data_IF_116260841274
#
_entry.id   IF_116260841274
#
_cell.length_a   1.000
_cell.length_b   1.000
_cell.length_c   1.000
_cell.angle_alpha   90.00
_cell.angle_beta   90.00
_cell.angle_gamma   90.00
#
_symmetry.space_group_name_H-M   'P 1'
#
loop_
_entity.id
_entity.type
_entity.pdbx_description
1 polymer ?
#
# COMPACT_ATOMS: atom_id res chain seq x y z
N UNK A 1 58.91 52.91 27.11
CA UNK A 1 58.43 53.12 26.15
C UNK A 1 57.48 51.99 25.84
N UNK A 2 55.99 51.73 25.81
CA UNK A 2 55.09 52.34 26.72
C UNK A 2 54.04 51.15 26.44
N UNK A 3 53.84 50.61 27.43
CA UNK A 3 52.27 50.77 27.93
C UNK A 3 51.26 50.12 27.58
N UNK A 4 50.51 49.11 28.83
CA UNK A 4 49.63 48.09 29.19
C UNK A 4 47.88 49.07 28.70
N UNK A 5 47.40 47.75 28.19
CA UNK A 5 45.91 47.96 28.37
C UNK A 5 45.22 46.99 27.62
N UNK A 6 44.37 45.65 28.43
CA UNK A 6 43.48 45.32 29.39
C UNK A 6 42.35 46.41 28.90
N UNK A 7 41.19 45.57 28.42
CA UNK A 7 40.05 45.83 27.80
C UNK A 7 39.08 44.60 28.26
N UNK A 8 38.23 44.86 29.54
CA UNK A 8 36.88 44.34 30.11
C UNK A 8 35.99 44.90 29.17
N UNK A 9 34.79 43.64 28.82
CA UNK A 9 33.64 44.24 28.77
C UNK A 9 32.69 42.71 28.02
N UNK A 10 31.50 42.52 28.64
CA UNK A 10 30.57 42.65 29.33
C UNK A 10 29.55 41.68 29.09
N UNK A 11 29.23 40.66 30.38
CA UNK A 11 28.18 39.55 30.46
C UNK A 11 27.02 40.68 30.36
N UNK A 12 25.78 40.44 29.70
CA UNK A 12 24.83 40.27 29.38
C UNK A 12 23.61 39.30 29.74
N UNK A 13 22.92 38.80 30.93
CA UNK A 13 21.91 37.94 30.63
C UNK A 13 20.49 38.54 30.30
N UNK A 14 19.48 36.98 30.35
CA UNK A 14 18.08 37.65 30.45
C UNK A 14 17.33 37.33 29.05
N UNK A 15 16.76 36.30 28.73
CA UNK A 15 15.71 35.81 28.16
C UNK A 15 15.30 34.59 28.60
N UNK A 16 14.05 34.81 29.87
CA UNK A 16 13.46 33.58 30.06
C UNK A 16 12.38 33.54 29.49
N UNK A 17 12.27 32.41 28.21
CA UNK A 17 10.71 32.10 27.81
C UNK A 17 10.67 31.15 28.64
N UNK A 18 9.55 31.06 29.40
CA UNK A 18 8.52 30.34 30.23
C UNK A 18 7.52 30.16 29.13
N UNK A 19 7.76 28.88 28.36
CA UNK A 19 6.35 28.45 27.31
C UNK A 19 5.39 27.98 28.27
N UNK A 20 4.89 28.09 29.31
CA UNK A 20 3.86 27.56 30.07
C UNK A 20 2.82 26.19 28.92
N UNK A 21 3.33 25.09 29.50
CA UNK A 21 2.57 23.67 29.21
C UNK A 21 1.07 24.54 29.66
N UNK A 22 0.02 24.89 28.99
CA UNK A 22 -1.11 24.85 29.58
C UNK A 22 -2.03 23.71 28.53
N UNK A 23 -2.08 22.39 28.40
CA UNK A 23 -3.07 21.72 27.73
C UNK A 23 -3.96 20.66 29.11
N UNK A 24 -4.32 21.56 30.19
CA UNK A 24 -5.54 21.13 30.61
C UNK A 24 -6.81 21.09 29.71
N UNK A 25 -6.87 19.37 30.21
CA UNK A 25 -8.75 19.03 29.79
C UNK A 25 -9.37 19.92 30.29
N UNK A 26 -10.45 20.52 29.52
CA UNK A 26 -12.51 20.61 30.09
C UNK A 26 -12.43 21.25 28.87
N UNK A 27 -13.28 20.82 27.52
CA UNK A 27 -14.34 21.05 26.98
C UNK A 27 -15.70 20.73 27.45
N UNK A 28 -16.03 20.47 28.18
CA UNK A 28 -17.61 19.97 28.68
C UNK A 28 -18.38 20.44 27.50
N UNK A 29 -18.31 20.11 26.50
CA UNK A 29 -20.03 20.24 25.28
C UNK A 29 -19.54 20.81 24.01
N UNK A 30 -18.17 21.09 24.08
CA UNK A 30 -17.06 21.40 23.06
C UNK A 30 -17.63 20.53 21.63
N UNK A 31 -18.14 20.53 20.40
CA UNK A 31 -17.89 19.28 19.10
C UNK A 31 -15.91 19.60 19.03
N UNK A 32 -15.81 18.32 19.44
CA UNK A 32 -14.38 17.89 18.58
C UNK A 32 -14.55 17.95 17.35
N UNK A 33 -13.49 18.80 16.98
CA UNK A 33 -13.30 19.09 15.44
C UNK A 33 -12.67 17.99 14.51
N UNK A 34 -11.42 17.93 15.30
CA UNK A 34 -10.72 16.28 14.78
C UNK A 34 -11.71 15.30 14.95
N UNK A 35 -11.86 14.63 16.11
CA UNK A 35 -12.48 13.41 16.03
C UNK A 35 -14.19 12.89 15.13
N UNK A 36 -14.65 14.25 14.56
CA UNK A 36 -15.95 14.50 13.71
C UNK A 36 -15.38 14.17 12.50
N UNK A 37 -13.70 14.51 12.13
CA UNK A 37 -13.15 14.80 10.84
C UNK A 37 -12.64 13.06 10.38
N UNK A 38 -12.34 12.79 11.57
CA UNK A 38 -11.89 11.17 11.30
C UNK A 38 -12.89 10.29 11.37
N UNK A 39 -14.32 10.69 12.02
CA UNK A 39 -15.32 9.73 11.44
C UNK A 39 -16.07 9.97 10.14
N UNK A 40 -16.11 11.29 9.87
CA UNK A 40 -16.06 12.23 8.24
C UNK A 40 -15.57 11.18 7.27
N UNK A 41 -14.01 11.03 7.24
CA UNK A 41 -12.77 10.01 6.98
C UNK A 41 -13.26 8.69 6.81
N UNK A 42 -13.36 7.94 7.67
CA UNK A 42 -13.69 6.88 7.89
C UNK A 42 -15.21 6.31 7.10
N UNK A 43 -16.51 7.21 7.48
CA UNK A 43 -17.68 7.23 6.64
C UNK A 43 -17.60 7.59 5.19
N UNK A 44 -16.90 8.05 4.63
CA UNK A 44 -16.40 8.17 3.07
C UNK A 44 -15.64 7.55 2.90
N UNK A 45 -14.42 6.77 3.53
CA UNK A 45 -13.29 5.77 2.71
C UNK A 45 -14.62 3.89 2.40
N UNK A 46 -15.21 4.32 3.65
CA UNK A 46 -16.53 3.04 4.12
C UNK A 46 -17.55 2.81 2.87
N UNK A 47 -17.90 4.29 2.81
CA UNK A 47 -19.02 4.58 1.79
C UNK A 47 -18.93 5.84 1.01
N UNK A 48 -17.80 5.60 -0.40
CA UNK A 48 -17.39 6.39 -1.16
C UNK A 48 -18.80 7.19 -2.14
N UNK A 49 -19.66 6.43 -1.98
CA UNK A 49 -21.07 6.65 -2.91
C UNK A 49 -22.14 7.63 -1.68
N UNK A 50 -21.53 7.88 -0.19
CA UNK A 50 -22.56 8.78 0.67
C UNK A 50 -22.22 9.90 0.18
N UNK A 51 -22.97 10.44 0.17
CA UNK A 51 -23.40 11.88 0.08
C UNK A 51 -23.62 12.52 1.14
N UNK A 52 -23.14 13.96 1.39
CA UNK A 52 -23.30 14.91 2.73
C UNK A 52 -24.80 14.81 3.59
N UNK A 53 -25.48 14.74 2.75
CA UNK A 53 -27.10 14.08 4.02
C UNK A 53 -26.62 12.77 4.02
N UNK A 54 -26.03 11.49 4.04
CA UNK A 54 -26.27 10.26 4.07
C UNK A 54 -25.23 9.96 5.49
N UNK A 55 -24.21 10.92 5.43
CA UNK A 55 -22.87 11.02 5.89
C UNK A 55 -23.26 11.99 7.68
N UNK A 56 -23.96 12.71 7.68
CA UNK A 56 -25.08 13.90 8.46
C UNK A 56 -25.43 12.79 9.35
N UNK A 57 -26.71 12.14 8.60
CA UNK A 57 -27.57 10.74 9.25
C UNK A 57 -26.32 9.75 10.18
N UNK A 58 -25.39 9.14 9.45
CA UNK A 58 -24.66 8.16 10.27
C UNK A 58 -24.13 9.01 11.55
N UNK A 59 -23.69 10.33 11.73
CA UNK A 59 -23.51 10.90 12.22
C UNK A 59 -23.76 10.92 13.14
N UNK A 60 -25.45 11.85 13.30
CA UNK A 60 -26.25 11.97 13.97
C UNK A 60 -26.76 10.79 15.36
N UNK A 61 -26.84 9.55 14.14
CA UNK A 61 -26.91 8.37 14.64
C UNK A 61 -25.82 7.98 16.00
N UNK A 62 -24.44 8.19 16.07
CA UNK A 62 -23.63 8.59 17.11
C UNK A 62 -24.20 9.05 18.35
N UNK A 63 -25.20 9.78 18.16
CA UNK A 63 -25.45 10.67 19.31
C UNK A 63 -25.08 12.15 19.84
N UNK A 64 -25.10 12.13 20.87
CA UNK A 64 -24.22 13.01 21.92
C UNK A 64 -24.24 14.04 21.91
N UNK A 65 -22.78 15.08 21.63
CA UNK A 65 -22.54 15.84 21.14
C UNK A 65 -22.65 16.38 19.44
N UNK A 66 -22.90 14.97 18.38
CA UNK A 66 -23.09 15.03 16.96
C UNK A 66 -24.67 15.44 16.41
N UNK A 67 -25.37 15.32 17.87
CA UNK A 67 -27.16 15.23 16.98
C UNK A 67 -27.86 16.76 17.09
N UNK A 68 -26.54 17.33 17.82
CA UNK A 68 -27.00 18.99 17.24
C UNK A 68 -26.01 19.32 16.08
N UNK A 69 -24.92 18.49 15.09
CA UNK A 69 -24.69 19.33 13.97
C UNK A 69 -25.42 19.25 12.59
N UNK A 70 -25.35 20.84 12.28
CA UNK A 70 -25.64 21.48 11.39
C UNK A 70 -25.30 20.51 10.05
N UNK A 71 -26.33 20.08 8.76
CA UNK A 71 -25.80 19.77 7.89
C UNK A 71 -24.92 20.41 7.26
N UNK A 72 -25.69 22.02 6.89
CA UNK A 72 -24.82 23.19 6.39
C UNK A 72 -22.45 22.83 7.08
N UNK A 73 -23.05 22.39 8.14
CA UNK A 73 -21.88 22.98 9.11
C UNK A 73 -20.61 21.73 8.31
N UNK A 74 -21.50 20.29 8.44
CA UNK A 74 -20.65 19.78 8.22
C UNK A 74 -20.72 19.48 6.31
N UNK A 75 -20.87 20.30 5.39
CA UNK A 75 -20.90 20.22 4.13
C UNK A 75 -19.53 21.73 4.06
N UNK A 76 -20.04 22.18 4.81
CA UNK A 76 -18.04 23.97 5.25
C UNK A 76 -17.31 22.48 5.58
N UNK A 77 -17.19 21.94 6.31
CA UNK A 77 -15.71 20.49 6.69
C UNK A 77 -15.45 19.81 5.62
N UNK A 78 -16.71 19.34 5.10
CA UNK A 78 -16.17 17.88 4.12
C UNK A 78 -15.75 18.88 2.68
N UNK A 79 -16.22 20.09 2.48
CA UNK A 79 -15.80 21.01 1.11
C UNK A 79 -13.99 21.76 1.34
N UNK A 80 -13.87 21.74 3.15
CA UNK A 80 -12.88 22.53 3.54
C UNK A 80 -11.18 21.21 3.46
N UNK A 81 -11.63 20.23 3.10
CA UNK A 81 -10.98 18.59 3.65
C UNK A 81 -11.25 18.46 2.14
N UNK A 82 -11.83 18.73 1.26
CA UNK A 82 -11.81 18.02 -0.20
C UNK A 82 -12.60 16.39 -0.23
N UNK A 83 -13.37 16.09 0.70
CA UNK A 83 -14.50 15.16 1.03
C UNK A 83 -15.17 15.33 0.02
N UNK A 84 -15.58 16.66 -0.40
CA UNK A 84 -17.09 16.24 -1.37
C UNK A 84 -16.76 15.94 -2.98
N UNK A 85 -16.87 14.91 -3.09
CA UNK A 85 -16.75 14.07 -4.71
C UNK A 85 -17.21 14.86 -5.96
N UNK A 86 -17.28 15.67 -5.92
CA UNK A 86 -18.00 15.96 -7.67
C UNK A 86 -16.62 16.44 -8.27
N UNK A 87 -15.64 16.62 -7.43
CA UNK A 87 -14.64 16.84 -8.85
C UNK A 87 -13.54 15.81 -8.68
N UNK A 88 -13.82 14.55 -7.86
CA UNK A 88 -13.06 13.41 -7.75
C UNK A 88 -13.59 12.45 -8.66
N UNK A 89 -14.71 12.24 -8.52
CA UNK A 89 -15.80 11.58 -9.34
C UNK A 89 -16.11 11.38 -10.61
N UNK A 90 -16.23 13.39 -11.47
CA UNK A 90 -16.24 13.62 -12.61
C UNK A 90 -14.51 13.66 -13.51
N UNK A 91 -13.57 13.84 -12.33
CA UNK A 91 -12.44 13.19 -13.09
C UNK A 91 -12.28 12.14 -12.88
N UNK A 92 -12.55 10.96 -11.87
CA UNK A 92 -12.31 9.86 -12.25
C UNK A 92 -13.45 9.23 -13.57
N UNK A 93 -14.57 9.61 -13.39
CA UNK A 93 -15.52 9.16 -14.93
C UNK A 93 -15.00 9.36 -16.42
N UNK A 94 -14.10 10.58 -16.48
CA UNK A 94 -13.73 11.15 -17.53
C UNK A 94 -12.52 10.76 -17.72
N UNK A 95 -11.46 10.16 -16.84
CA UNK A 95 -10.31 9.68 -17.31
C UNK A 95 -10.53 7.76 -17.33
N UNK A 96 -12.11 7.06 -16.85
CA UNK A 96 -12.22 5.73 -17.02
C UNK A 96 -11.38 4.98 -16.17
N UNK A 97 -11.37 5.49 -14.66
CA UNK A 97 -10.51 4.85 -13.84
C UNK A 97 -11.63 3.85 -12.97
N UNK A 98 -11.75 2.91 -13.00
CA UNK A 98 -12.38 1.98 -12.65
C UNK A 98 -11.94 1.61 -11.20
N UNK A 99 -12.08 2.50 -9.65
CA UNK A 99 -11.63 2.08 -8.51
C UNK A 99 -12.58 0.27 -8.35
N UNK A 100 -11.63 -0.53 -7.90
CA UNK A 100 -12.04 -1.62 -8.03
C UNK A 100 -12.07 -1.64 -6.26
N UNK A 101 -13.03 -1.68 -5.64
CA UNK A 101 -13.00 -1.57 -3.85
C UNK A 101 -13.40 -3.54 -4.05
N UNK A 102 -12.48 -4.38 -3.29
CA UNK A 102 -12.67 -4.94 -3.18
C UNK A 102 -13.54 -5.37 -1.89
N UNK A 103 -15.04 -5.27 -1.48
CA UNK A 103 -15.48 -5.47 -0.16
C UNK A 103 -15.38 -6.91 0.41
N UNK A 104 -14.91 -6.70 1.41
CA UNK A 104 -14.64 -8.21 1.82
C UNK A 104 -15.98 -8.52 2.57
N UNK A 105 -17.29 -8.68 1.66
CA UNK A 105 -17.67 -9.38 1.96
C UNK A 105 -18.14 -10.99 2.41
N UNK A 106 -18.80 -11.17 3.73
CA UNK A 106 -18.90 -12.35 4.65
C UNK A 106 -19.32 -13.75 3.57
N UNK A 107 -18.39 -14.71 2.61
CA UNK A 107 -19.22 -15.56 2.10
C UNK A 107 -18.74 -17.06 3.28
N UNK A 108 -20.59 -16.73 3.63
CA UNK A 108 -20.74 -18.18 4.72
C UNK A 108 -20.10 -19.64 3.60
N UNK A 109 -19.68 -20.31 4.50
CA UNK A 109 -18.86 -22.12 4.15
C UNK A 109 -20.19 -22.30 3.73
N UNK A 110 -20.66 -22.86 2.59
CA UNK A 110 -21.33 -24.14 2.18
C UNK A 110 -20.51 -25.15 2.41
N UNK A 111 -20.39 -25.83 3.44
CA UNK A 111 -19.96 -26.92 3.23
C UNK A 111 -21.01 -27.81 2.73
N UNK A 112 -20.54 -29.23 2.15
CA UNK A 112 -20.53 -30.36 0.97
C UNK A 112 -21.48 -30.09 -0.23
N UNK A 113 -20.28 -30.73 -1.37
CA UNK A 113 -20.55 -31.94 -2.22
C UNK A 113 -18.81 -31.97 -2.44
N UNK A 114 -18.69 -33.67 -2.18
CA UNK A 114 -17.90 -34.47 -2.74
C UNK A 114 -18.06 -34.63 -4.38
N UNK A 115 -17.12 -33.99 -4.88
CA UNK A 115 -16.65 -34.27 -6.52
C UNK A 115 -15.56 -34.84 -6.77
N UNK A 116 -16.31 -35.83 -7.71
CA UNK A 116 -14.85 -37.11 -7.64
C UNK A 116 -13.46 -36.71 -8.22
N UNK A 117 -12.48 -37.23 -8.52
CA UNK A 117 -10.98 -36.86 -9.32
C UNK A 117 -10.92 -38.02 -10.44
N UNK A 118 -11.64 -37.02 -11.81
CA UNK A 118 -11.23 -36.97 -13.10
C UNK A 118 -11.79 -36.10 -13.99
N UNK A 119 -11.11 -34.87 -14.31
CA UNK A 119 -10.65 -34.17 -14.94
C UNK A 119 -9.77 -32.64 -14.75
N UNK A 120 -8.79 -34.14 -15.37
CA UNK A 120 -7.28 -33.20 -16.02
C UNK A 120 -7.59 -32.80 -17.47
N UNK A 121 -8.28 -31.71 -17.86
CA UNK A 121 -8.79 -31.29 -19.30
C UNK A 121 -7.10 -30.26 -19.34
N UNK A 122 -6.18 -30.89 -20.31
CA UNK A 122 -5.45 -30.32 -20.72
C UNK A 122 -5.54 -29.20 -21.73
N UNK A 123 -5.46 -28.01 -21.48
CA UNK A 123 -5.43 -26.50 -21.91
C UNK A 123 -3.70 -26.74 -22.09
N UNK A 124 -3.35 -26.86 -23.70
CA UNK A 124 -1.95 -26.52 -24.14
C UNK A 124 -1.58 -25.33 -24.73
N UNK A 125 -0.91 -24.67 -23.54
CA UNK A 125 0.18 -23.77 -23.55
C UNK A 125 1.87 -23.91 -23.49
N UNK A 126 1.90 -25.52 -23.65
CA UNK A 126 2.96 -25.34 -23.08
C UNK A 126 4.19 -24.76 -23.98
N UNK A 127 4.47 -23.39 -23.73
CA UNK A 127 5.92 -23.06 -23.93
C UNK A 127 7.02 -23.75 -23.03
N UNK A 128 7.51 -24.85 -24.13
CA UNK A 128 8.73 -25.40 -23.54
C UNK A 128 9.19 -24.78 -22.46
N UNK A 129 9.11 -25.13 -21.27
CA UNK A 129 9.70 -24.82 -19.78
C UNK A 129 11.11 -24.44 -19.96
N UNK A 130 11.92 -23.53 -19.68
CA UNK A 130 13.35 -23.49 -20.33
C UNK A 130 13.55 -24.19 -18.91
N UNK A 131 14.51 -25.29 -19.63
CA UNK A 131 15.24 -26.30 -18.76
C UNK A 131 16.08 -26.01 -17.56
N UNK A 132 15.93 -25.48 -16.21
CA UNK A 132 16.94 -25.36 -14.81
C UNK A 132 16.20 -24.54 -14.00
N UNK A 133 15.17 -23.94 -14.39
CA UNK A 133 14.88 -23.13 -13.27
C UNK A 133 13.97 -23.54 -11.97
N UNK A 134 13.81 -23.04 -10.73
CA UNK A 134 13.21 -23.27 -9.87
C UNK A 134 11.91 -22.36 -9.81
N UNK A 135 10.69 -22.35 -10.51
CA UNK A 135 9.67 -21.25 -10.38
C UNK A 135 8.32 -21.14 -9.47
N UNK A 136 8.48 -20.26 -8.68
CA UNK A 136 7.76 -19.96 -7.70
C UNK A 136 6.17 -19.44 -8.14
N UNK A 137 4.94 -20.05 -8.63
CA UNK A 137 4.11 -19.58 -9.08
C UNK A 137 3.25 -18.65 -7.30
N UNK A 138 3.01 -16.91 -7.88
CA UNK A 138 2.12 -15.86 -6.92
C UNK A 138 1.46 -15.48 -7.69
N UNK A 139 0.20 -15.59 -7.09
CA UNK A 139 -1.42 -15.01 -7.49
C UNK A 139 -0.91 -13.72 -7.42
N UNK A 140 -1.66 -12.50 -8.22
CA UNK A 140 -1.58 -11.30 -8.76
C UNK A 140 -2.85 -10.57 -8.12
N UNK A 141 -2.96 -9.50 -7.12
CA UNK A 141 -3.65 -8.63 -6.63
C UNK A 141 -3.95 -9.35 -5.63
N UNK A 142 -3.12 -10.36 -4.95
CA UNK A 142 -3.76 -10.79 -3.28
C UNK A 142 -3.41 -9.16 -2.35
N UNK A 143 -3.97 -9.22 -1.49
CA UNK A 143 -3.59 -8.12 -0.55
C UNK A 143 -3.00 -8.22 0.15
N UNK A 144 -2.25 -7.44 1.05
CA UNK A 144 -0.99 -7.46 1.99
C UNK A 144 -1.79 -8.31 3.07
N UNK A 145 -2.79 -7.39 3.64
CA UNK A 145 -4.03 -8.51 4.50
C UNK A 145 -4.67 -9.21 4.31
N UNK A 146 -4.51 -10.23 4.70
CA UNK A 146 -5.29 -11.16 4.27
C UNK A 146 -6.59 -11.72 5.96
N UNK A 147 -6.27 -11.34 6.69
CA UNK A 147 -6.58 -11.48 8.26
C UNK A 147 -8.41 -10.67 8.10
N UNK A 148 -8.50 -9.76 7.80
CA UNK A 148 -9.68 -9.08 7.55
C UNK A 148 -9.77 -8.11 8.40
N UNK A 149 -8.82 -7.87 9.41
CA UNK A 149 -9.30 -7.39 10.52
C UNK A 149 -8.70 -5.82 10.39
N UNK A 150 -7.69 -5.55 9.70
CA UNK A 150 -7.34 -4.17 9.01
C UNK A 150 -8.18 -3.20 8.41
N UNK A 151 -9.24 -2.34 8.99
CA UNK A 151 -9.80 -1.20 8.05
C UNK A 151 -8.96 -0.50 7.10
N UNK A 152 -7.68 -0.31 7.36
CA UNK A 152 -6.69 0.49 7.13
C UNK A 152 -5.19 -0.11 5.86
N UNK A 153 -6.07 -0.93 4.71
CA UNK A 153 -4.89 -1.56 3.83
C UNK A 153 -4.33 -0.83 3.16
N UNK A 154 -3.25 -0.84 2.69
CA UNK A 154 -2.28 0.24 1.88
C UNK A 154 -3.18 -0.72 0.36
N UNK A 155 -3.94 0.06 0.11
CA UNK A 155 -4.61 -0.36 -1.42
C UNK A 155 -3.69 -0.19 -2.47
N UNK A 156 -3.07 -1.24 -3.14
CA UNK A 156 -2.41 -0.72 -4.61
C UNK A 156 -3.13 -0.07 -5.52
N UNK A 157 -2.76 0.81 -5.55
CA UNK A 157 -3.15 1.25 -7.00
C UNK A 157 -2.82 1.27 -8.08
N UNK A 158 -3.30 0.07 -8.99
CA UNK A 158 -3.13 -0.19 -10.07
C UNK A 158 -2.95 0.88 -11.45
N UNK A 159 -2.28 1.53 -11.72
CA UNK A 159 -2.27 2.40 -12.87
C UNK A 159 -2.38 2.01 -14.19
N UNK A 160 -3.60 1.99 -14.98
CA UNK A 160 -3.80 1.61 -16.33
C UNK A 160 -3.31 2.41 -17.37
N UNK A 161 -3.32 3.70 -16.99
CA UNK A 161 -2.63 4.63 -17.83
C UNK A 161 -1.26 5.19 -18.42
N UNK A 162 -0.21 3.99 -18.03
CA UNK A 162 1.07 4.18 -18.39
C UNK A 162 1.64 3.54 -19.64
N UNK A 163 0.05 2.70 -20.30
CA UNK A 163 0.39 2.21 -21.27
C UNK A 163 1.00 2.57 -22.27
N UNK A 164 1.78 3.58 -22.58
CA UNK A 164 2.35 4.35 -23.81
C UNK A 164 4.07 4.79 -23.41
N UNK A 165 4.64 4.30 -22.26
CA UNK A 165 5.80 3.94 -22.89
C UNK A 165 6.13 2.79 -23.17
N UNK A 166 6.66 2.52 -24.02
CA UNK A 166 7.22 1.42 -25.02
C UNK A 166 8.84 2.04 -24.50
N UNK A 167 9.40 1.67 -23.04
CA UNK A 167 10.47 1.53 -22.82
C UNK A 167 10.26 0.06 -22.90
N UNK A 168 11.53 -0.39 -23.35
CA UNK A 168 11.59 -1.62 -23.75
C UNK A 168 12.15 -2.17 -22.38
N UNK A 169 11.26 -3.11 -21.62
CA UNK A 169 10.72 -3.68 -20.60
C UNK A 169 12.26 -4.55 -20.18
N UNK A 170 12.84 -3.94 -19.63
CA UNK A 170 14.29 -4.49 -18.91
C UNK A 170 15.07 -5.84 -19.84
N UNK A 171 15.12 -5.49 -20.96
CA UNK A 171 15.08 -6.84 -21.63
C UNK A 171 15.64 -8.02 -21.32
N UNK A 172 15.01 -9.08 -20.17
CA UNK A 172 15.36 -10.19 -19.59
C UNK A 172 16.33 -11.12 -20.64
N UNK A 173 17.55 -11.27 -19.67
CA UNK A 173 18.33 -12.54 -20.15
C UNK A 173 17.79 -13.39 -20.50
N UNK A 174 16.85 -13.74 -19.94
CA UNK A 174 15.61 -14.99 -20.17
C UNK A 174 14.34 -14.56 -20.97
N UNK A 175 14.39 -15.05 -22.31
CA UNK A 175 13.46 -14.69 -23.20
C UNK A 175 11.97 -14.87 -22.68
N UNK A 176 10.83 -14.00 -23.24
CA UNK A 176 9.80 -14.10 -22.53
C UNK A 176 9.31 -13.62 -21.08
N UNK A 177 10.80 -13.53 -20.25
CA UNK A 177 10.85 -13.19 -18.65
C UNK A 177 10.67 -11.34 -18.81
N UNK A 178 10.18 -10.84 -17.30
CA UNK A 178 10.00 -9.56 -17.24
C UNK A 178 10.87 -9.34 -15.89
N UNK A 179 11.59 -8.35 -15.17
CA UNK A 179 12.11 -8.47 -14.04
C UNK A 179 11.24 -7.60 -13.16
N UNK A 180 10.77 -8.31 -11.71
CA UNK A 180 10.02 -7.32 -10.89
C UNK A 180 11.08 -7.69 -9.28
N UNK A 181 10.75 -6.75 -8.79
CA UNK A 181 11.13 -6.01 -7.81
C UNK A 181 10.14 -6.71 -6.55
N UNK A 182 11.35 -6.94 -5.43
CA UNK A 182 10.47 -7.52 -4.25
C UNK A 182 11.12 -6.99 -3.21
N UNK A 183 10.36 -6.28 -2.51
CA UNK A 183 10.45 -5.58 -1.40
C UNK A 183 10.24 -5.51 0.16
N UNK A 184 11.07 -5.76 0.96
CA UNK A 184 11.00 -6.23 2.54
C UNK A 184 10.82 -5.10 3.28
N UNK A 185 9.85 -4.66 4.33
CA UNK A 185 9.44 -2.95 4.93
C UNK A 185 10.49 -3.50 5.99
N UNK A 186 10.94 -2.50 6.26
CA UNK A 186 11.60 -1.72 7.44
C UNK A 186 11.60 -1.93 8.69
N UNK A 187 12.54 -2.79 9.58
CA UNK A 187 11.82 -3.38 10.54
C UNK A 187 10.80 -4.05 10.63
N UNK A 188 10.19 -4.83 9.46
CA UNK A 188 9.37 -5.73 9.56
C UNK A 188 9.36 -7.12 10.22
N UNK A 189 8.84 -7.49 11.36
CA UNK A 189 8.98 -9.00 11.27
C UNK A 189 8.87 -10.14 10.80
N UNK A 190 9.89 -11.03 10.75
CA UNK A 190 10.49 -12.12 9.91
C UNK A 190 8.70 -13.26 8.80
N UNK A 191 7.73 -13.04 9.80
CA UNK A 191 6.71 -13.58 9.17
C UNK A 191 5.78 -11.62 8.18
N UNK A 192 6.57 -10.97 8.14
CA UNK A 192 5.84 -10.00 7.14
C UNK A 192 5.70 -10.12 6.08
N UNK A 193 4.23 -9.57 5.09
CA UNK A 193 4.23 -9.99 3.75
C UNK A 193 5.47 -9.03 2.69
N UNK A 194 5.74 -9.68 2.03
CA UNK A 194 6.68 -8.52 1.36
C UNK A 194 6.18 -8.42 -0.23
N UNK A 195 6.25 -6.93 -0.35
CA UNK A 195 5.81 -6.35 -1.68
C UNK A 195 6.63 -6.71 -2.73
N UNK A 196 5.64 -7.45 -4.07
CA UNK A 196 6.05 -7.75 -5.08
C UNK A 196 5.48 -6.91 -6.24
N UNK A 197 6.43 -6.26 -7.05
CA UNK A 197 5.36 -5.10 -8.48
C UNK A 197 6.78 -5.47 -9.56
N UNK A 198 6.34 -5.25 -10.97
CA UNK A 198 7.04 -4.77 -12.24
C UNK A 198 7.19 -3.63 -12.07
N UNK A 199 8.23 -3.04 -13.44
CA UNK A 199 8.37 -1.49 -13.31
C UNK A 199 7.87 -0.45 -13.60
N UNK A 200 6.62 -0.92 -14.13
CA UNK A 200 5.31 -0.16 -14.33
C UNK A 200 4.21 0.06 -13.12
N UNK A 201 4.49 -0.97 -12.47
CA UNK A 201 3.78 -1.15 -11.27
C UNK A 201 2.41 -1.24 -11.71
N UNK A 202 2.47 -2.22 -12.89
CA UNK A 202 0.96 -2.77 -13.72
C UNK A 202 0.54 -4.32 -13.06
N UNK A 203 1.52 -5.03 -12.54
CA UNK A 203 1.91 -5.95 -11.84
C UNK A 203 1.72 -6.06 -10.42
N UNK A 204 1.02 -6.13 -9.40
CA UNK A 204 2.31 -5.81 -7.75
C UNK A 204 0.69 -7.03 -7.61
N UNK A 205 1.23 -7.37 -6.20
CA UNK A 205 0.91 -8.37 -5.39
C UNK A 205 1.69 -8.27 -3.85
N UNK A 206 1.21 -9.19 -3.05
CA UNK A 206 1.77 -9.50 -1.64
C UNK A 206 2.56 -10.80 -1.48
N UNK A 207 3.51 -10.92 -1.43
CA UNK A 207 3.97 -12.60 -0.84
C UNK A 207 3.79 -12.77 1.06
N UNK A 208 2.90 -13.89 0.87
CA UNK A 208 2.41 -14.13 2.29
C UNK A 208 3.35 -15.09 3.13
N UNK A 209 3.81 -15.55 4.16
CA UNK A 209 4.84 -16.05 4.98
C UNK A 209 4.19 -17.53 4.60
N UNK A 210 2.61 -17.86 4.52
CA UNK A 210 2.29 -19.03 4.48
C UNK A 210 2.41 -19.71 2.98
N UNK A 211 2.90 -18.69 2.17
CA UNK A 211 3.15 -19.12 0.61
C UNK A 211 4.45 -20.32 0.58
N UNK A 212 4.32 -20.84 -0.15
CA UNK A 212 5.76 -21.84 -0.52
C UNK A 212 6.70 -21.26 -0.71
N UNK A 213 7.94 -21.45 -0.57
CA UNK A 213 9.35 -20.63 -1.30
C UNK A 213 9.23 -18.82 -0.76
N UNK A 214 8.39 -18.85 0.39
CA UNK A 214 8.60 -17.58 0.86
C UNK A 214 9.77 -17.23 1.32
N UNK A 215 10.21 -17.86 2.20
CA UNK A 215 11.35 -17.80 3.43
C UNK A 215 12.47 -17.68 2.59
N UNK A 216 12.77 -18.52 1.15
CA UNK A 216 14.01 -18.68 0.56
C UNK A 216 13.94 -16.94 -0.57
N UNK A 217 12.65 -16.93 -1.09
CA UNK A 217 12.64 -14.82 -1.34
C UNK A 217 13.09 -14.01 -0.50
N UNK A 218 12.89 -14.30 0.62
CA UNK A 218 13.25 -13.02 1.79
C UNK A 218 14.69 -13.40 2.03
N UNK A 219 15.10 -14.67 1.86
CA UNK A 219 16.31 -14.93 2.36
C UNK A 219 17.39 -14.63 1.16
N UNK A 220 16.91 -14.37 -0.18
CA UNK A 220 17.54 -13.73 -1.57
C UNK A 220 17.38 -12.52 -1.35
N UNK A 221 16.45 -11.74 -1.01
CA UNK A 221 16.07 -10.22 -1.21
C UNK A 221 17.01 -10.10 0.14
N UNK A 222 17.07 -10.48 1.54
CA UNK A 222 18.61 -10.13 2.50
C UNK A 222 19.98 -9.73 1.88
N UNK A 223 20.28 -11.03 1.03
CA UNK A 223 21.38 -11.77 0.94
C UNK A 223 21.90 -10.23 -0.38
N UNK A 224 21.21 -10.36 -1.35
CA UNK A 224 21.35 -9.53 -2.81
C UNK A 224 21.47 -8.33 -1.85
N UNK A 225 20.67 -7.58 -0.91
CA UNK A 225 20.72 -6.00 -0.13
C UNK A 225 21.54 -6.26 0.59
N UNK A 226 22.58 -7.35 1.19
CA UNK A 226 23.54 -7.64 2.13
C UNK A 226 24.92 -6.91 1.06
N UNK A 227 24.87 -7.77 0.10
CA UNK A 227 25.84 -7.80 -1.09
C UNK A 227 26.05 -6.21 -2.00
N UNK A 228 25.06 -5.42 -2.16
CA UNK A 228 24.94 -4.57 -2.90
C UNK A 228 25.25 -3.00 -2.04
N UNK A 229 25.07 -3.30 -0.75
CA UNK A 229 24.78 -2.30 0.36
C UNK A 229 23.71 -1.38 0.14
N UNK A 230 23.52 -0.80 1.65
CA UNK A 230 22.61 0.10 1.63
C UNK A 230 22.15 1.11 0.65
N UNK A 231 21.13 1.00 0.08
CA UNK A 231 21.11 2.67 -0.92
C UNK A 231 20.95 3.72 -0.21
N UNK A 232 21.67 4.92 -0.17
CA UNK A 232 21.15 6.30 0.16
C UNK A 232 19.81 6.53 0.50
N UNK A 233 18.99 6.39 1.31
CA UNK A 233 17.00 6.30 0.76
C UNK A 233 16.58 5.62 0.68
N UNK A 234 16.99 4.09 0.90
CA UNK A 234 16.59 2.68 0.51
C UNK A 234 15.30 2.83 1.57
N UNK A 235 14.40 2.48 1.03
CA UNK A 235 13.00 1.95 1.79
C UNK A 235 13.05 0.49 2.14
N UNK A 236 14.14 0.10 2.48
CA UNK A 236 14.33 -1.47 3.02
C UNK A 236 14.74 -2.35 1.94
N UNK A 237 15.31 -3.60 2.73
CA UNK A 237 15.52 -4.97 1.99
C UNK A 237 14.94 -4.90 -0.11
N UNK A 238 15.44 -5.17 -0.90
CA UNK A 238 15.26 -5.48 -2.09
C UNK A 238 16.06 -6.18 -2.87
N UNK A 239 15.49 -6.81 -3.88
CA UNK A 239 16.24 -7.87 -5.02
C UNK A 239 14.82 -7.53 -6.25
N UNK A 240 15.82 -7.99 -7.21
CA UNK A 240 15.32 -8.17 -8.63
C UNK A 240 15.03 -9.57 -8.71
N UNK A 241 14.27 -10.30 -9.64
CA UNK A 241 13.95 -11.29 -10.10
C UNK A 241 13.27 -11.43 -10.89
N UNK A 242 13.12 -12.89 -11.92
CA UNK A 242 12.89 -12.97 -13.20
C UNK A 242 11.42 -13.45 -12.85
N UNK A 243 10.79 -13.06 -13.86
CA UNK A 243 8.65 -13.44 -13.78
C UNK A 243 8.95 -13.71 -14.75
N UNK A 244 7.08 -14.94 -15.23
CA UNK A 244 6.59 -14.74 -16.28
C UNK A 244 5.06 -14.60 -15.73
N UNK A 245 4.84 -13.95 -16.65
CA UNK A 245 3.33 -14.10 -16.27
C UNK A 245 2.53 -15.66 -17.05
N UNK A 246 1.35 -16.13 -15.93
CA UNK A 246 0.96 -17.20 -16.81
C UNK A 246 -0.43 -16.90 -16.32
N UNK A 247 -1.81 -17.47 -16.80
CA UNK A 247 -3.13 -17.59 -16.47
C UNK A 247 -3.21 -19.01 -16.48
N UNK A 248 -4.04 -19.54 -14.95
CA UNK A 248 -4.26 -20.37 -14.53
C UNK A 248 -5.67 -20.76 -13.83
N UNK A 249 -6.88 -21.19 -14.52
CA UNK A 249 -7.96 -21.12 -13.95
C UNK A 249 -8.92 -20.31 -13.98
N UNK A 250 -8.52 -19.08 -15.14
CA UNK A 250 -9.39 -17.23 -14.91
C UNK A 250 -8.50 -16.64 -14.08
N UNK A 251 -7.40 -16.89 -13.19
CA UNK A 251 -6.93 -16.54 -12.48
C UNK A 251 -5.34 -15.76 -13.03
N UNK A 252 -4.84 -14.89 -12.66
CA UNK A 252 -2.97 -14.28 -13.14
C UNK A 252 -2.46 -14.82 -12.12
N UNK A 253 -1.31 -15.22 -12.98
CA UNK A 253 -0.30 -15.80 -11.74
C UNK A 253 1.30 -14.83 -12.42
N UNK A 254 2.33 -14.79 -11.50
CA UNK A 254 3.49 -14.32 -11.17
C UNK A 254 4.30 -15.48 -11.18
N UNK A 255 5.15 -16.62 -12.34
CA UNK A 255 5.78 -17.28 -11.92
C UNK A 255 7.45 -16.47 -11.68
N UNK A 256 7.84 -16.68 -10.16
CA UNK A 256 9.03 -15.66 -9.72
C UNK A 256 10.41 -16.87 -10.05
N UNK A 257 11.28 -16.79 -10.97
CA UNK A 257 12.63 -17.43 -10.69
C UNK A 257 13.37 -17.33 -9.43
N UNK A 258 13.42 -18.08 -8.42
CA UNK A 258 14.05 -18.18 -6.72
C UNK A 258 15.17 -18.24 -7.21
N UNK A 259 15.95 -18.89 -7.68
CA UNK A 259 16.97 -19.91 -8.37
C UNK A 259 18.27 -18.21 -8.37
N UNK A 260 17.84 -17.79 -9.79
CA UNK A 260 18.23 -16.98 -10.33
C UNK A 260 17.67 -15.49 -10.19
N UNK A 261 18.55 -14.48 -9.09
CA UNK A 261 17.77 -13.40 -8.96
C UNK A 261 18.40 -12.88 -10.45
N UNK A 262 17.35 -11.40 -10.82
CA UNK A 262 17.40 -10.95 -11.92
C UNK A 262 18.83 -9.30 -11.64
N UNK A 263 19.68 -9.07 -12.41
CA UNK A 263 20.68 -8.31 -12.46
C UNK A 263 19.89 -6.71 -11.43
N UNK A 264 20.33 -6.33 -10.66
CA UNK A 264 20.20 -4.99 -9.83
C UNK A 264 19.97 -3.96 -10.95
N UNK A 265 18.89 -3.09 -10.51
CA UNK A 265 17.80 -2.34 -11.48
C UNK A 265 17.69 -1.33 -10.45
N UNK A 266 17.66 0.36 -10.83
CA UNK A 266 18.06 1.47 -10.16
C UNK A 266 16.35 2.03 -10.22
N UNK A 267 15.17 1.48 -10.44
CA UNK A 267 13.87 1.91 -10.16
C UNK A 267 13.10 1.49 -8.58
#
# INVERSE_FOLDING_TARGET
>A
MAEARSGQEDTKPAATESTKEDTAASSEGGLDMEELLVHIKGLKFQHPEYGTARIHREIQALGGVYEKLNQQKLRKIMKKHGLLSSQLEEDNRKAGVIQMYTVGDASKPHVHAKLPPEAQAQNENQGTEPEGGRWLPVELGVPGDRSGTKMHQAVIKMRRDVAKRDDPSATAAVPGAMICKVQVAIGAPEDSPMLLYDKDRRKQTFLHPDMPGFAEVRAQVLKCTAEQGPEVGAKGPKAFFYAKQTRQTGKQFLLINVQEPAPWQTW
#
